data_IF_652598633805
#
_entry.id   IF_652598633805
#
_cell.length_a   1.000
_cell.length_b   1.000
_cell.length_c   1.000
_cell.angle_alpha   90.00
_cell.angle_beta   90.00
_cell.angle_gamma   90.00
#
_symmetry.space_group_name_H-M   'P 1'
#
loop_
_entity.id
_entity.type
_entity.pdbx_description
1 polymer ?
#
# COMPACT_ATOMS: atom_id res chain seq x y z
N UNK A 1 11.56 5.02 -12.63
CA UNK A 1 10.63 4.10 -10.94
C UNK A 1 8.92 4.67 -10.78
N UNK A 2 7.95 3.72 -10.77
CA UNK A 2 6.48 4.56 -10.93
C UNK A 2 6.43 4.25 -9.11
N UNK A 3 5.52 5.73 -9.13
CA UNK A 3 5.70 6.28 -7.35
C UNK A 3 4.21 5.78 -7.00
N UNK A 4 3.21 5.67 -7.84
CA UNK A 4 1.72 5.41 -7.58
C UNK A 4 1.19 4.35 -7.94
N UNK A 5 2.16 2.93 -8.07
CA UNK A 5 1.49 1.44 -8.73
C UNK A 5 1.34 1.16 -7.37
N UNK A 6 0.33 0.77 -6.89
CA UNK A 6 0.28 -0.20 -6.16
C UNK A 6 0.92 -1.81 -5.87
N UNK A 7 1.01 -2.28 -4.49
CA UNK A 7 1.97 -3.29 -5.01
C UNK A 7 1.01 -4.81 -5.53
N UNK A 8 -0.26 -4.95 -5.51
CA UNK A 8 -0.91 -5.80 -6.01
C UNK A 8 -1.21 -5.48 -7.73
N UNK A 9 -0.93 -4.76 -8.22
CA UNK A 9 -1.27 -4.25 -9.50
C UNK A 9 0.23 -4.24 -10.04
N UNK A 10 1.13 -3.92 -9.39
CA UNK A 10 2.54 -4.89 -9.78
C UNK A 10 2.76 -6.13 -10.44
N UNK A 11 2.34 -7.20 -9.19
CA UNK A 11 2.16 -8.56 -9.36
C UNK A 11 0.82 -8.77 -10.20
N UNK A 12 0.04 -8.33 -10.65
CA UNK A 12 -0.98 -8.65 -11.66
C UNK A 12 -0.24 -8.05 -13.01
N UNK A 13 0.54 -6.92 -13.27
CA UNK A 13 1.52 -6.53 -15.05
C UNK A 13 2.21 -8.05 -15.03
N UNK A 14 3.26 -8.58 -13.86
CA UNK A 14 4.05 -9.53 -13.63
C UNK A 14 3.47 -10.98 -14.02
N UNK A 15 2.18 -11.23 -14.07
CA UNK A 15 1.37 -12.32 -14.29
C UNK A 15 1.06 -12.30 -15.74
N UNK A 16 1.06 -11.09 -16.02
CA UNK A 16 0.21 -10.69 -17.53
C UNK A 16 1.58 -11.02 -18.71
N UNK A 17 2.73 -10.26 -17.97
CA UNK A 17 3.89 -10.28 -18.96
C UNK A 17 4.42 -11.72 -19.07
N UNK A 18 4.71 -12.48 -17.97
CA UNK A 18 4.41 -14.08 -17.97
C UNK A 18 3.74 -14.87 -19.04
N UNK A 19 2.39 -14.17 -18.82
CA UNK A 19 1.40 -15.01 -19.75
C UNK A 19 1.53 -14.94 -21.35
N UNK A 20 1.83 -13.68 -21.68
CA UNK A 20 1.95 -12.87 -22.94
C UNK A 20 2.97 -12.47 -23.71
N UNK A 21 4.25 -12.40 -22.81
CA UNK A 21 5.76 -12.51 -23.55
C UNK A 21 6.62 -14.27 -22.96
N UNK A 22 6.24 -14.34 -21.85
CA UNK A 22 7.01 -15.38 -21.33
C UNK A 22 7.90 -15.66 -20.89
N UNK A 23 8.56 -14.40 -19.89
CA UNK A 23 9.91 -13.88 -19.80
C UNK A 23 10.27 -14.88 -18.47
N UNK A 24 11.33 -16.24 -18.79
CA UNK A 24 12.03 -16.67 -17.75
C UNK A 24 11.61 -15.93 -16.45
N UNK A 25 12.67 -15.06 -16.40
CA UNK A 25 13.15 -14.22 -15.07
C UNK A 25 11.53 -13.80 -14.21
N UNK A 26 10.50 -13.55 -14.94
CA UNK A 26 9.42 -13.06 -14.41
C UNK A 26 8.91 -14.28 -13.33
N UNK A 27 8.81 -15.44 -13.75
CA UNK A 27 8.59 -16.59 -13.39
C UNK A 27 9.23 -16.43 -11.79
N UNK A 28 10.80 -16.78 -12.12
CA UNK A 28 11.30 -17.34 -11.07
C UNK A 28 11.03 -15.80 -9.73
N UNK A 29 10.81 -14.51 -10.27
CA UNK A 29 10.33 -13.31 -9.20
C UNK A 29 9.16 -13.43 -8.75
N UNK A 30 8.21 -14.05 -9.05
CA UNK A 30 6.77 -14.07 -8.84
C UNK A 30 6.56 -15.54 -7.91
N UNK A 31 7.73 -16.31 -7.68
CA UNK A 31 7.81 -17.72 -6.76
C UNK A 31 8.58 -16.97 -5.24
N UNK A 32 9.21 -15.69 -5.47
CA UNK A 32 9.55 -15.21 -4.03
C UNK A 32 8.66 -14.32 -3.50
N UNK A 33 8.50 -14.26 -2.09
CA UNK A 33 7.49 -13.25 -1.50
C UNK A 33 8.10 -11.90 -1.67
N UNK A 34 7.37 -11.11 -1.81
CA UNK A 34 7.43 -9.96 -1.93
C UNK A 34 7.61 -9.20 -0.66
N UNK A 35 8.67 -8.53 -0.28
CA UNK A 35 8.73 -7.94 0.53
C UNK A 35 10.59 -7.41 0.89
N UNK A 36 11.26 -6.34 1.71
CA UNK A 36 12.47 -6.48 1.66
C UNK A 36 13.25 -7.29 2.60
N UNK A 37 14.30 -7.46 1.87
CA UNK A 37 15.30 -8.44 2.63
C UNK A 37 16.31 -8.02 3.31
N UNK A 38 15.84 -7.19 4.17
CA UNK A 38 16.79 -6.65 5.64
C UNK A 38 16.93 -7.83 6.78
N UNK A 39 15.80 -8.92 7.03
CA UNK A 39 16.06 -9.58 8.07
C UNK A 39 16.34 -11.21 7.41
N UNK A 40 16.57 -11.97 8.04
CA UNK A 40 15.99 -13.16 7.74
C UNK A 40 14.73 -13.49 7.94
N UNK A 41 14.37 -14.51 6.60
CA UNK A 41 13.26 -14.96 6.65
C UNK A 41 11.72 -13.50 6.70
N UNK A 42 12.23 -12.26 6.58
CA UNK A 42 11.31 -11.46 6.67
C UNK A 42 10.01 -11.38 5.55
N UNK A 43 9.09 -11.44 5.70
CA UNK A 43 7.85 -11.16 5.10
C UNK A 43 6.74 -9.74 5.11
N UNK A 44 6.90 -9.09 4.18
CA UNK A 44 5.97 -7.63 3.76
C UNK A 44 4.94 -7.81 4.26
N UNK A 45 3.78 -8.80 4.26
CA UNK A 45 2.54 -9.17 4.50
C UNK A 45 2.57 -9.81 5.93
N UNK A 46 3.29 -10.57 6.16
CA UNK A 46 3.26 -10.92 8.11
C UNK A 46 3.60 -9.70 8.49
N UNK A 47 4.56 -8.83 8.09
CA UNK A 47 4.87 -7.44 9.21
C UNK A 47 3.69 -6.62 9.06
N UNK A 48 3.03 -6.15 8.27
CA UNK A 48 2.10 -5.41 7.94
C UNK A 48 0.52 -6.04 7.71
N UNK A 49 0.49 -6.30 6.70
CA UNK A 49 -1.02 -6.68 6.16
C UNK A 49 -0.95 -7.29 5.08
N UNK A 50 -2.13 -8.25 4.39
CA UNK A 50 -2.68 -8.78 3.09
C UNK A 50 -2.31 -7.39 2.19
N UNK A 51 -1.45 -7.65 1.19
CA UNK A 51 -1.39 -6.54 0.23
C UNK A 51 -2.68 -5.95 -0.39
N UNK A 52 -3.56 -6.81 -0.42
CA UNK A 52 -4.60 -6.14 -1.36
C UNK A 52 -5.86 -5.25 -0.18
N UNK A 53 -5.37 -5.82 0.95
CA UNK A 53 -6.08 -4.75 2.34
C UNK A 53 -5.13 -3.26 2.41
N UNK A 54 -4.18 -3.25 2.29
CA UNK A 54 -2.83 -2.71 2.37
C UNK A 54 -3.24 -1.44 1.18
N UNK A 55 -3.34 -2.14 0.02
CA UNK A 55 -3.98 -1.23 -1.49
C UNK A 55 -5.50 -0.57 -1.57
N UNK A 56 -6.33 -0.90 -0.69
CA UNK A 56 -7.43 -0.61 -0.21
C UNK A 56 -7.26 0.80 0.28
N UNK A 57 -6.40 0.18 1.43
CA UNK A 57 -6.20 1.17 2.31
C UNK A 57 -5.69 2.58 2.19
N UNK A 58 -4.73 2.21 1.38
CA UNK A 58 -4.23 3.30 0.15
C UNK A 58 -4.93 3.94 -0.56
N UNK A 59 -5.63 3.60 -1.39
CA UNK A 59 -6.78 4.19 -1.96
C UNK A 59 -8.23 5.04 -1.85
N UNK A 60 -8.47 4.33 -0.26
CA UNK A 60 -9.34 4.99 0.41
C UNK A 60 -9.31 5.90 0.97
N UNK A 61 -7.89 5.65 1.93
CA UNK A 61 -7.50 7.15 2.90
C UNK A 61 -6.62 8.42 1.73
N UNK A 62 -5.61 8.02 1.24
CA UNK A 62 -5.35 8.82 0.61
C UNK A 62 -5.71 8.90 -0.97
N UNK A 63 -6.14 8.62 -1.70
CA UNK A 63 -7.09 8.68 -3.03
C UNK A 63 -8.47 9.68 -2.74
N UNK A 64 -9.29 8.47 -2.15
CA UNK A 64 -10.45 8.72 -2.17
C UNK A 64 -10.55 9.96 -0.66
N UNK A 65 -9.46 10.25 0.39
CA UNK A 65 -9.85 11.22 1.19
C UNK A 65 -10.82 10.67 2.35
N UNK A 66 -11.03 9.69 2.65
CA UNK A 66 -11.69 9.00 3.80
C UNK A 66 -11.42 8.97 4.91
N UNK A 67 -12.16 8.98 6.30
CA UNK A 67 -11.59 8.76 7.02
C UNK A 67 -11.47 7.60 7.52
N UNK A 68 -10.37 7.56 8.58
CA UNK A 68 -10.04 6.09 9.41
C UNK A 68 -10.88 5.11 9.55
N UNK A 69 -12.62 5.53 10.16
CA UNK A 69 -13.62 4.91 10.42
C UNK A 69 -14.43 5.09 9.26
N UNK A 70 -14.30 5.37 8.06
CA UNK A 70 -15.28 5.07 6.42
C UNK A 70 -14.17 4.04 6.62
N UNK A 71 -13.25 3.94 5.92
CA UNK A 71 -11.92 2.72 5.64
C UNK A 71 -12.26 1.63 6.59
N UNK A 72 -12.85 1.64 7.69
CA UNK A 72 -12.48 0.51 8.34
C UNK A 72 -14.38 -0.09 7.64
N UNK A 73 -15.33 0.56 7.42
CA UNK A 73 -16.44 -0.05 7.31
C UNK A 73 -16.06 -0.63 5.62
N UNK A 74 -15.30 0.19 4.52
CA UNK A 74 -15.61 -0.02 3.37
C UNK A 74 -14.38 -1.28 3.32
N UNK A 75 -13.44 -1.37 3.97
CA UNK A 75 -12.22 -2.56 3.72
C UNK A 75 -13.50 -3.65 4.35
N UNK A 76 -13.94 -4.02 5.48
CA UNK A 76 -14.31 -5.13 6.03
C UNK A 76 -15.75 -5.31 4.93
N UNK A 77 -16.23 -4.57 4.32
CA UNK A 77 -17.45 -4.78 3.37
C UNK A 77 -16.65 -5.77 2.22
N UNK A 78 -15.06 -4.94 1.69
CA UNK A 78 -14.44 -5.61 0.96
C UNK A 78 -14.04 -7.22 0.79
N UNK A 79 -13.63 -7.22 2.06
CA UNK A 79 -13.23 -8.18 2.77
C UNK A 79 -13.95 -9.53 3.67
N UNK A 80 -15.15 -9.55 3.28
CA UNK A 80 -15.88 -10.27 4.55
C UNK A 80 -14.94 -11.88 5.37
N UNK A 81 -14.14 -11.71 4.17
CA UNK A 81 -13.61 -13.27 4.99
C UNK A 81 -12.64 -13.07 6.10
N UNK A 82 -12.16 -11.75 6.34
CA UNK A 82 -11.44 -11.08 7.65
C UNK A 82 -12.19 -10.65 8.83
N UNK A 83 -12.32 -11.05 10.00
CA UNK A 83 -13.05 -10.56 11.31
C UNK A 83 -13.12 -9.34 11.08
N UNK A 84 -14.06 -8.75 11.08
CA UNK A 84 -14.01 -7.27 11.77
C UNK A 84 -12.47 -6.31 12.30
N UNK A 85 -13.06 -7.00 13.27
CA UNK A 85 -11.89 -6.92 14.80
C UNK A 85 -10.02 -6.56 13.99
N UNK A 86 -9.81 -7.75 13.18
CA UNK A 86 -9.17 -7.60 12.73
C UNK A 86 -8.69 -6.60 11.22
N UNK A 87 -9.99 -6.11 10.88
CA UNK A 87 -9.40 -5.15 9.58
C UNK A 87 -9.45 -3.91 10.25
N UNK A 88 -9.82 -3.63 11.31
CA UNK A 88 -10.05 -2.21 12.42
C UNK A 88 -8.43 -2.09 12.53
N UNK A 89 -7.75 -3.16 13.35
CA UNK A 89 -6.36 -3.27 13.48
C UNK A 89 -5.66 -3.36 12.56
N UNK A 90 -5.83 -3.26 11.29
CA UNK A 90 -5.09 -3.81 9.93
C UNK A 90 -5.41 -1.84 9.77
N UNK A 91 -6.35 -0.95 9.20
CA UNK A 91 -6.83 0.34 9.24
C UNK A 91 -5.51 1.25 10.60
N UNK A 92 -5.84 0.90 11.70
CA UNK A 92 -4.79 1.52 12.22
C UNK A 92 -3.16 1.70 12.35
N UNK A 93 -2.82 0.26 12.10
CA UNK A 93 -1.58 0.35 11.57
C UNK A 93 -1.05 1.07 10.43
N UNK A 94 -2.29 1.22 9.22
CA UNK A 94 -1.85 1.60 8.33
C UNK A 94 -2.00 2.93 8.36
N UNK A 95 -2.95 3.68 8.68
CA UNK A 95 -3.15 5.41 9.25
C UNK A 95 -1.60 5.56 9.83
N UNK A 96 -1.21 4.79 11.12
CA UNK A 96 -0.14 5.19 11.55
C UNK A 96 1.46 5.20 10.94
N UNK A 97 1.38 4.20 10.10
CA UNK A 97 2.59 3.62 9.42
C UNK A 97 2.65 5.07 8.23
N UNK A 98 1.41 4.87 7.73
CA UNK A 98 1.22 6.15 6.53
C UNK A 98 2.28 7.70 7.67
N UNK A 99 1.72 7.96 8.37
CA UNK A 99 1.39 9.53 9.07
C UNK A 99 3.16 9.14 9.01
N UNK A 100 3.77 8.19 10.26
CA UNK A 100 4.93 8.49 10.79
C UNK A 100 6.08 8.49 9.32
N UNK A 101 5.32 7.57 8.21
CA UNK A 101 6.19 7.67 6.65
C UNK A 101 6.60 8.82 5.57
N UNK A 102 5.60 9.73 5.76
CA UNK A 102 5.00 10.89 5.35
C UNK A 102 7.35 11.69 5.09
N UNK A 103 7.50 11.65 5.56
CA UNK A 103 9.10 12.19 5.68
C UNK A 103 10.16 11.67 4.81
N UNK A 104 9.90 10.47 4.36
CA UNK A 104 10.31 9.52 3.04
C UNK A 104 9.97 10.20 1.63
N UNK A 105 8.28 10.91 1.83
CA UNK A 105 8.35 11.09 0.49
C UNK A 105 8.78 12.49 -0.20
N UNK A 106 9.61 13.17 0.97
CA UNK A 106 10.74 14.47 0.86
C UNK A 106 12.12 14.05 0.20
N UNK A 107 12.48 12.89 0.71
CA UNK A 107 13.54 12.41 -0.18
C UNK A 107 13.24 11.44 -1.06
N UNK A 108 12.25 11.44 -1.86
CA UNK A 108 11.96 10.29 -3.00
C UNK A 108 12.22 11.29 -4.38
N UNK A 109 13.02 10.97 -5.20
CA UNK A 109 13.16 11.61 -6.32
C UNK A 109 12.12 11.67 -7.22
N UNK A 110 11.66 12.58 -8.38
CA UNK A 110 10.67 12.59 -8.98
C UNK A 110 10.63 11.23 -9.82
N UNK A 111 9.18 10.56 -10.09
CA UNK A 111 8.97 9.89 -10.24
C UNK A 111 7.83 9.91 -11.23
N UNK A 112 7.47 8.52 -12.08
CA UNK A 112 6.11 8.72 -13.15
C UNK A 112 4.87 8.37 -12.67
N UNK A 113 4.18 9.09 -12.74
CA UNK A 113 2.45 8.60 -11.96
C UNK A 113 1.82 7.78 -13.10
N UNK A 114 0.89 6.69 -12.68
CA UNK A 114 0.17 6.48 -13.69
C UNK A 114 -1.25 5.70 -12.75
N UNK A 115 -2.01 6.46 -13.79
CA UNK A 115 -3.39 5.89 -13.07
C UNK A 115 -4.18 7.23 -11.91
N UNK A 116 -4.88 6.88 -11.37
CA UNK A 116 -5.48 8.19 -10.58
C UNK A 116 -5.63 8.07 -9.54
N UNK A 117 -4.33 7.05 -8.72
CA UNK A 117 -3.90 7.14 -7.33
C UNK A 117 -3.15 8.16 -7.79
N UNK A 118 -3.24 9.12 -7.05
CA UNK A 118 -1.88 10.35 -6.75
C UNK A 118 -1.48 10.45 -5.29
N UNK A 119 -0.46 10.66 -5.03
CA UNK A 119 0.60 9.87 -3.76
C UNK A 119 1.35 11.16 -3.89
N UNK A 120 1.51 11.98 -4.46
CA UNK A 120 2.60 12.97 -4.61
C UNK A 120 2.05 13.76 -3.67
N UNK A 121 2.93 14.66 -2.60
CA UNK A 121 3.01 15.13 -2.00
C UNK A 121 2.58 16.39 -2.05
N UNK A 122 3.26 17.05 -3.00
CA UNK A 122 2.74 18.52 -4.24
C UNK A 122 2.33 19.23 -4.77
N UNK A 123 1.37 17.89 -5.07
CA UNK A 123 -0.25 18.38 -5.62
C UNK A 123 -1.21 17.35 -4.92
N UNK A 124 -1.34 15.99 -4.89
CA UNK A 124 -2.36 15.69 -4.58
C UNK A 124 -2.76 15.29 -2.58
N UNK A 125 -1.72 14.82 -2.31
CA UNK A 125 -1.48 14.86 -0.90
C UNK A 125 -0.54 15.60 -0.28
N UNK A 126 -0.92 16.66 -0.01
CA UNK A 126 -0.19 18.14 0.56
C UNK A 126 -0.44 17.94 2.51
N UNK A 127 0.23 16.95 2.92
CA UNK A 127 0.26 17.12 4.68
C UNK A 127 1.80 17.60 5.39
N UNK A 128 1.46 17.95 5.93
CA UNK A 128 2.72 18.08 7.07
C UNK A 128 3.70 17.52 7.04
N UNK A 129 5.22 16.92 7.03
CA UNK A 129 6.49 15.95 6.99
C UNK A 129 6.69 15.57 8.48
N UNK A 130 6.37 16.24 9.44
CA UNK A 130 6.12 16.18 10.76
C UNK A 130 4.29 16.01 11.11
N UNK A 131 3.89 15.01 11.26
CA UNK A 131 2.65 14.95 11.85
C UNK A 131 1.83 13.78 13.41
N UNK A 132 2.11 14.19 14.40
CA UNK A 132 1.36 13.31 15.07
C UNK A 132 0.56 12.66 15.06
N UNK A 133 0.62 11.18 15.66
CA UNK A 133 -0.38 10.29 15.68
C UNK A 133 -1.62 10.47 16.32
N UNK A 134 -1.89 11.71 17.02
CA UNK A 134 -2.68 11.94 17.90
C UNK A 134 -4.28 11.64 17.08
N UNK A 135 -4.25 11.96 15.52
CA UNK A 135 -5.92 11.55 15.49
C UNK A 135 -5.75 10.18 14.93
N UNK A 136 -5.14 9.20 15.57
CA UNK A 136 -5.26 7.72 15.67
C UNK A 136 -5.33 7.08 17.03
N UNK A 137 -6.56 6.96 17.35
CA UNK A 137 -6.49 6.45 18.66
C UNK A 137 -5.88 5.22 19.19
#
# INVERSE_FOLDING_TARGET
>A
VLANVPKTVVMYLLDYLLETRGYPGIAAVLKKPAGPELAPNQSGEEELMPFKVLDACFYLFAGEKMTPEDVEIVVAEMFPDIARKTVEGYVEKFVRLFLQSIYKWVQSPLSLHIGNLDLERERALQLPVVTSSEWTR
#
